data_IF_414075162680
#
_entry.id   IF_414075162680
#
_cell.length_a   1.000
_cell.length_b   1.000
_cell.length_c   1.000
_cell.angle_alpha   90.00
_cell.angle_beta   90.00
_cell.angle_gamma   90.00
#
_symmetry.space_group_name_H-M   'P 1'
#
loop_
_entity.id
_entity.type
_entity.pdbx_description
1 polymer ?
#
# COMPACT_ATOMS: atom_id res chain seq x y z
N UNK A 1 -15.48 -7.34 -24.94
CA UNK A 1 -15.17 -7.67 -23.16
C UNK A 1 -14.78 -6.24 -22.70
N UNK A 2 -15.13 -5.62 -21.81
CA UNK A 2 -15.31 -3.80 -21.41
C UNK A 2 -13.62 -3.97 -21.22
N UNK A 3 -12.31 -3.45 -21.92
CA UNK A 3 -11.09 -3.86 -21.50
C UNK A 3 -11.18 -2.89 -20.29
N UNK A 4 -10.25 -3.12 -19.07
CA UNK A 4 -9.88 -2.60 -17.87
C UNK A 4 -8.81 -1.76 -17.97
N UNK A 5 -9.16 -0.29 -17.04
CA UNK A 5 -8.73 0.52 -17.15
C UNK A 5 -8.02 0.57 -15.33
N UNK A 6 -6.24 0.30 -15.28
CA UNK A 6 -5.84 0.62 -14.40
C UNK A 6 -4.82 2.30 -14.09
N UNK A 7 -4.89 3.16 -13.13
CA UNK A 7 -4.37 3.83 -12.93
C UNK A 7 -2.91 3.72 -11.78
N UNK A 8 -1.82 4.41 -12.10
CA UNK A 8 -1.37 4.25 -11.19
C UNK A 8 -0.95 5.59 -10.64
N UNK A 9 -0.85 5.79 -9.30
CA UNK A 9 -0.82 7.45 -8.59
C UNK A 9 0.30 7.70 -8.26
N UNK A 10 1.36 8.65 -9.10
CA UNK A 10 2.83 8.53 -8.36
C UNK A 10 2.77 9.59 -7.61
N UNK A 11 3.62 9.46 -6.45
CA UNK A 11 3.34 10.04 -5.19
C UNK A 11 5.11 10.41 -5.08
N UNK A 12 5.94 9.06 -5.95
CA UNK A 12 7.39 9.86 -6.23
C UNK A 12 7.84 11.03 -6.47
N UNK A 13 7.49 12.27 -6.97
CA UNK A 13 7.53 13.62 -6.70
C UNK A 13 9.23 13.77 -7.93
N UNK A 14 9.22 12.81 -9.39
CA UNK A 14 10.23 12.24 -9.49
C UNK A 14 11.68 11.70 -9.45
N UNK A 15 11.52 11.40 -8.32
CA UNK A 15 12.54 10.25 -7.43
C UNK A 15 12.79 9.19 -7.80
N UNK A 16 13.55 8.30 -8.89
CA UNK A 16 13.84 7.26 -8.64
C UNK A 16 13.40 6.25 -7.55
N UNK A 17 12.52 5.31 -7.92
CA UNK A 17 11.87 4.43 -6.69
C UNK A 17 11.53 2.75 -7.38
N UNK A 18 12.49 1.75 -6.60
CA UNK A 18 12.31 0.59 -6.92
C UNK A 18 10.99 -0.19 -6.95
N UNK A 19 9.89 1.02 -5.86
CA UNK A 19 8.36 0.75 -5.74
C UNK A 19 7.64 0.38 -7.02
N UNK A 20 7.87 1.34 -7.91
CA UNK A 20 7.46 1.75 -9.15
C UNK A 20 7.45 0.20 -9.98
N UNK A 21 8.62 -0.13 -10.15
CA UNK A 21 9.09 -1.47 -10.84
C UNK A 21 8.53 -2.73 -10.52
N UNK A 22 8.41 -2.57 -9.06
CA UNK A 22 7.39 -3.73 -8.49
C UNK A 22 6.21 -3.92 -8.40
N UNK A 23 5.59 -2.39 -8.45
CA UNK A 23 3.94 -2.33 -8.97
C UNK A 23 3.95 -2.67 -10.23
N UNK A 24 4.17 -2.13 -11.14
CA UNK A 24 4.41 -2.59 -13.04
C UNK A 24 4.23 -3.93 -12.73
N UNK A 25 5.39 -4.97 -12.63
CA UNK A 25 5.43 -6.39 -11.92
C UNK A 25 4.36 -7.17 -11.75
N UNK A 26 3.99 -6.67 -10.19
CA UNK A 26 2.54 -7.02 -9.92
C UNK A 26 1.51 -7.29 -10.79
N UNK A 27 1.73 -6.11 -11.49
CA UNK A 27 0.03 -5.74 -12.33
C UNK A 27 0.24 -6.94 -13.61
N UNK A 28 1.64 -6.59 -14.46
CA UNK A 28 1.93 -7.60 -15.29
C UNK A 28 1.33 -8.83 -15.50
N UNK A 29 2.16 -9.65 -14.17
CA UNK A 29 1.95 -10.90 -13.70
C UNK A 29 0.39 -11.32 -13.60
N UNK A 30 -0.49 -10.15 -12.87
CA UNK A 30 -1.55 -10.38 -12.72
C UNK A 30 -2.49 -10.40 -13.67
N UNK A 31 -2.24 -9.84 -15.04
CA UNK A 31 -2.59 -9.48 -16.14
C UNK A 31 -2.54 -10.72 -17.09
N UNK A 32 -1.32 -11.36 -17.05
CA UNK A 32 -1.35 -12.89 -17.87
C UNK A 32 -1.71 -13.74 -16.93
N UNK A 33 -1.65 -13.67 -15.94
CA UNK A 33 -2.41 -14.77 -14.57
C UNK A 33 -4.10 -15.31 -15.04
N UNK A 34 -4.59 -14.05 -14.96
CA UNK A 34 -6.27 -13.86 -15.12
C UNK A 34 -6.69 -13.95 -17.00
N UNK A 35 -5.16 -13.86 -17.80
CA UNK A 35 -5.68 -13.47 -19.19
C UNK A 35 -6.72 -12.11 -19.56
N UNK A 36 -6.25 -11.30 -19.38
CA UNK A 36 -7.54 -10.20 -19.24
C UNK A 36 -6.48 -8.94 -19.92
N UNK A 37 -7.47 -8.24 -20.65
CA UNK A 37 -7.20 -7.10 -21.05
C UNK A 37 -7.27 -5.87 -20.32
N UNK A 38 -5.78 -5.23 -19.67
CA UNK A 38 -5.92 -4.05 -18.71
C UNK A 38 -5.06 -3.61 -19.19
N UNK A 39 -5.36 -2.32 -19.29
CA UNK A 39 -4.54 -0.73 -19.59
C UNK A 39 -3.96 -0.33 -18.23
N UNK A 40 -2.23 0.40 -18.54
CA UNK A 40 -2.04 0.82 -17.43
C UNK A 40 -1.59 2.52 -17.82
N UNK A 41 -1.87 3.35 -17.11
CA UNK A 41 -2.02 4.73 -17.71
C UNK A 41 -0.90 5.23 -15.64
N UNK A 42 0.22 5.75 -15.91
CA UNK A 42 1.06 6.85 -14.88
C UNK A 42 1.07 8.24 -14.53
N UNK A 43 0.18 8.43 -13.68
CA UNK A 43 -0.29 10.28 -13.39
C UNK A 43 0.55 10.49 -12.04
N UNK A 44 1.76 11.44 -13.01
CA UNK A 44 2.78 12.06 -12.13
C UNK A 44 1.54 13.05 -10.93
N UNK A 45 1.45 12.65 -9.91
CA UNK A 45 0.47 13.49 -8.89
C UNK A 45 1.23 14.67 -8.59
N UNK A 46 2.18 14.85 -7.87
CA UNK A 46 3.38 15.36 -6.84
C UNK A 46 4.03 16.41 -8.23
N UNK A 47 4.80 15.90 -8.90
CA UNK A 47 5.14 16.83 -9.65
C UNK A 47 4.76 17.84 -10.81
N UNK A 48 3.60 16.90 -11.86
CA UNK A 48 2.94 17.34 -12.59
C UNK A 48 1.40 18.09 -12.56
N UNK A 49 1.31 17.45 -11.41
CA UNK A 49 -0.25 17.70 -10.73
C UNK A 49 -1.27 16.74 -11.66
N UNK A 50 -1.00 15.65 -12.05
CA UNK A 50 -1.60 14.86 -13.05
C UNK A 50 -2.51 13.81 -12.55
N UNK A 51 -3.67 13.75 -13.06
CA UNK A 51 -4.68 13.25 -12.09
C UNK A 51 -5.36 12.45 -13.28
N UNK A 52 -5.99 11.40 -13.08
CA UNK A 52 -7.20 10.28 -14.16
C UNK A 52 -8.46 10.97 -13.99
N UNK A 53 -9.26 10.89 -14.68
CA UNK A 53 -10.65 11.02 -14.32
C UNK A 53 -11.07 10.00 -13.74
N UNK A 54 -12.65 9.57 -13.78
CA UNK A 54 -13.48 8.49 -13.58
C UNK A 54 -13.75 7.22 -14.23
N UNK A 55 -13.32 7.60 -15.18
CA UNK A 55 -13.10 6.55 -16.44
C UNK A 55 -11.86 5.38 -16.53
N UNK A 56 -11.31 5.21 -15.26
CA UNK A 56 -10.16 4.66 -15.22
C UNK A 56 -11.22 3.39 -13.52
N UNK A 57 -10.90 1.99 -13.79
CA UNK A 57 -11.55 0.76 -12.93
C UNK A 57 -11.19 1.06 -11.71
N UNK A 58 -9.62 0.46 -11.59
CA UNK A 58 -8.43 0.43 -10.69
C UNK A 58 -7.87 1.61 -10.68
N UNK A 59 -7.39 1.48 -9.11
CA UNK A 59 -6.19 2.70 -8.89
C UNK A 59 -5.12 2.41 -7.75
N UNK A 60 -3.99 2.45 -8.28
CA UNK A 60 -2.89 2.27 -7.10
C UNK A 60 -2.56 3.60 -7.13
N UNK A 61 -2.28 3.91 -5.75
CA UNK A 61 -1.53 4.90 -5.56
C UNK A 61 -0.21 4.71 -4.83
N UNK A 62 0.54 5.09 -4.61
CA UNK A 62 2.37 4.98 -4.73
C UNK A 62 2.39 5.36 -3.10
N UNK A 63 3.80 4.88 -2.49
CA UNK A 63 4.35 5.40 -1.55
C UNK A 63 4.78 6.71 -1.92
N UNK A 64 6.26 7.58 -1.30
CA UNK A 64 6.26 8.74 -1.62
C UNK A 64 7.62 9.30 -1.07
N UNK A 65 8.57 9.93 -1.31
CA UNK A 65 9.39 10.67 0.25
C UNK A 65 8.27 11.69 0.28
N UNK A 66 9.49 12.41 1.72
CA UNK A 66 8.81 13.71 1.78
C UNK A 66 7.49 13.63 3.17
N UNK A 67 7.07 14.44 3.49
CA UNK A 67 6.25 14.61 4.36
C UNK A 67 4.75 14.35 3.89
N UNK A 68 4.00 13.63 5.04
CA UNK A 68 2.70 13.55 4.20
C UNK A 68 1.79 14.06 5.48
N UNK A 69 2.60 15.65 6.12
CA UNK A 69 2.03 16.45 6.81
C UNK A 69 1.28 17.83 5.63
N UNK A 70 0.32 18.32 6.30
CA UNK A 70 -0.48 19.47 5.40
C UNK A 70 0.61 20.56 4.61
N UNK A 71 0.47 20.41 3.28
CA UNK A 71 1.17 20.96 2.39
C UNK A 71 0.38 22.04 1.58
N UNK A 72 0.99 23.78 1.20
CA UNK A 72 0.63 24.17 0.39
C UNK A 72 -0.27 23.75 -1.37
N UNK A 73 0.80 22.86 -1.91
CA UNK A 73 1.23 22.61 -3.02
C UNK A 73 -0.66 22.34 -3.77
N UNK A 74 -0.41 22.26 -4.97
CA UNK A 74 -1.85 22.46 -5.56
C UNK A 74 -2.43 20.98 -5.88
N UNK A 75 -1.33 20.21 -5.97
CA UNK A 75 -1.81 18.62 -6.08
C UNK A 75 -2.48 18.18 -4.83
N UNK A 76 -2.35 18.45 -3.94
CA UNK A 76 -2.45 17.71 -2.30
C UNK A 76 -4.11 18.14 -2.38
N UNK A 77 -4.72 19.34 -2.54
CA UNK A 77 -6.31 19.93 -2.85
C UNK A 77 -7.06 18.77 -4.06
N UNK A 78 -6.19 18.60 -5.29
CA UNK A 78 -6.54 18.35 -6.30
C UNK A 78 -6.84 16.59 -6.12
N UNK A 79 -5.48 16.14 -5.65
CA UNK A 79 -5.87 14.42 -4.91
C UNK A 79 -6.59 14.30 -3.99
N UNK A 80 -7.15 15.34 -3.26
CA UNK A 80 -8.03 14.84 -2.22
C UNK A 80 -9.44 15.13 -2.81
N UNK A 81 -9.45 16.07 -3.72
CA UNK A 81 -10.91 15.83 -4.92
C UNK A 81 -11.02 14.96 -5.68
N UNK A 82 -9.74 13.75 -5.73
CA UNK A 82 -9.94 12.67 -6.71
C UNK A 82 -10.45 11.35 -5.24
N UNK A 83 -9.96 11.52 -4.40
CA UNK A 83 -10.34 10.66 -3.77
C UNK A 83 -11.92 10.36 -3.09
N UNK A 84 -12.49 11.61 -3.16
CA UNK A 84 -13.77 12.17 -2.57
C UNK A 84 -14.71 11.39 -3.85
N UNK A 85 -14.02 12.13 -4.66
CA UNK A 85 -15.23 11.30 -6.40
C UNK A 85 -15.12 9.83 -6.07
N UNK A 86 -13.91 9.63 -6.01
CA UNK A 86 -14.15 7.74 -5.64
C UNK A 86 -14.99 7.07 -4.52
N UNK A 87 -14.72 7.72 -3.23
CA UNK A 87 -15.77 7.63 -2.64
C UNK A 87 -17.72 8.02 -2.90
N UNK A 88 -17.74 8.85 -3.47
CA UNK A 88 -19.00 9.56 -3.82
C UNK A 88 -19.70 8.44 -4.95
N UNK A 89 -18.25 8.31 -6.10
CA UNK A 89 -19.09 7.36 -7.33
C UNK A 89 -19.38 6.46 -6.62
N UNK A 90 -18.42 5.54 -5.53
CA UNK A 90 -18.85 3.87 -5.16
C UNK A 90 -19.93 4.10 -4.40
N UNK A 91 -20.37 5.26 -3.52
CA UNK A 91 -21.63 5.21 -3.06
C UNK A 91 -22.76 4.91 -4.21
N UNK A 92 -22.77 5.86 -5.13
CA UNK A 92 -24.15 6.31 -6.03
C UNK A 92 -24.21 4.89 -7.13
N UNK A 93 -22.86 4.16 -7.19
CA UNK A 93 -23.14 3.38 -8.62
C UNK A 93 -22.99 2.05 -8.31
N UNK A 94 -23.27 0.84 -8.86
CA UNK A 94 -23.36 -0.78 -9.10
C UNK A 94 -21.44 -1.17 -9.01
N UNK A 95 -21.28 -0.49 -10.30
CA UNK A 95 -20.05 -0.68 -11.12
C UNK A 95 -18.97 0.11 -10.01
N UNK A 96 -18.41 -0.92 -9.25
CA UNK A 96 -17.54 0.24 -7.99
C UNK A 96 -15.86 0.51 -8.92
N UNK A 97 -15.40 0.93 -8.15
CA UNK A 97 -13.86 1.49 -8.53
C UNK A 97 -13.00 1.17 -7.54
N UNK A 98 -11.92 0.47 -7.35
CA UNK A 98 -11.14 0.01 -6.71
C UNK A 98 -9.76 0.44 -6.33
N UNK A 99 -9.62 0.80 -4.95
CA UNK A 99 -8.28 2.00 -4.68
C UNK A 99 -7.26 1.40 -3.62
N UNK A 100 -6.35 1.15 -3.91
CA UNK A 100 -5.35 0.62 -3.29
C UNK A 100 -4.11 1.86 -3.06
N UNK A 101 -4.12 2.24 -1.80
CA UNK A 101 -3.02 2.90 -1.26
C UNK A 101 -1.47 2.66 -0.52
N UNK A 102 -0.41 3.23 -1.13
CA UNK A 102 0.34 2.58 0.21
C UNK A 102 1.08 3.41 0.80
N UNK A 103 2.07 3.16 1.87
CA UNK A 103 2.86 4.13 2.80
C UNK A 103 2.59 5.65 2.59
N UNK A 104 2.74 6.40 1.99
CA UNK A 104 2.75 8.31 2.19
C UNK A 104 1.34 8.08 1.54
N UNK A 105 0.80 7.89 0.47
CA UNK A 105 -0.76 7.94 -0.09
C UNK A 105 -1.63 7.34 1.00
N UNK A 106 -1.37 5.94 1.87
CA UNK A 106 -2.10 5.49 2.89
C UNK A 106 -2.14 6.76 3.87
N UNK A 107 -0.73 7.52 4.43
CA UNK A 107 -0.95 8.30 5.36
C UNK A 107 -1.73 9.80 4.94
N UNK A 108 -1.64 10.35 3.81
CA UNK A 108 -2.41 11.21 3.23
C UNK A 108 -3.69 11.36 2.98
N UNK A 109 -4.29 9.75 3.02
CA UNK A 109 -6.19 9.42 2.92
C UNK A 109 -6.05 9.39 4.29
N UNK A 110 -5.52 8.13 5.26
CA UNK A 110 -5.86 8.53 6.32
C UNK A 110 -5.92 9.96 7.25
N UNK A 111 -4.88 11.45 6.86
CA UNK A 111 -5.12 12.18 7.24
C UNK A 111 -6.22 13.00 6.74
N UNK A 112 -7.19 13.01 5.80
CA UNK A 112 -7.78 13.28 4.74
C UNK A 112 -9.19 13.19 5.92
N UNK A 113 -9.25 11.72 5.74
CA UNK A 113 -10.19 11.21 6.98
C UNK A 113 -10.16 11.65 8.22
N UNK A 114 -9.11 11.89 8.75
CA UNK A 114 -8.65 12.10 10.09
C UNK A 114 -9.11 11.35 10.85
N UNK A 115 -9.03 10.25 10.65
CA UNK A 115 -9.26 8.66 11.28
C UNK A 115 -7.92 8.14 12.44
N UNK A 116 -7.29 9.31 12.44
CA UNK A 116 -6.15 8.68 13.63
C UNK A 116 -5.24 10.25 13.64
N UNK A 117 -3.86 10.50 13.58
CA UNK A 117 -2.99 11.43 13.79
C UNK A 117 -1.68 10.96 13.25
N UNK A 118 -1.25 11.69 12.29
CA UNK A 118 -0.16 11.39 11.16
C UNK A 118 1.03 12.38 12.70
N UNK A 119 2.27 11.57 12.84
CA UNK A 119 3.35 12.06 13.39
C UNK A 119 4.78 11.75 12.71
N UNK A 120 5.58 12.45 12.98
CA UNK A 120 6.99 12.32 12.72
C UNK A 120 7.20 11.32 13.97
N UNK A 121 8.29 10.07 13.29
CA UNK A 121 8.74 8.95 14.65
C UNK A 121 9.85 9.54 15.16
N UNK A 122 10.09 9.75 15.93
CA UNK A 122 11.24 9.44 16.95
C UNK A 122 12.77 9.22 15.94
N UNK A 123 12.47 7.99 15.38
CA UNK A 123 13.40 7.14 14.53
C UNK A 123 12.72 6.87 13.69
N UNK A 124 13.75 6.98 11.73
CA UNK A 124 12.96 6.19 10.62
C UNK A 124 13.01 4.35 11.45
N UNK A 125 11.70 4.04 10.50
CA UNK A 125 11.53 2.73 10.40
C UNK A 125 12.47 2.29 9.14
N UNK A 126 12.84 1.52 9.42
CA UNK A 126 14.30 0.96 8.05
C UNK A 126 13.84 -0.46 8.08
N UNK A 127 13.62 -1.57 7.73
CA UNK A 127 13.61 -3.16 7.45
C UNK A 127 12.28 -3.78 7.15
N UNK A 128 12.80 -5.16 8.14
CA UNK A 128 11.42 -6.11 7.73
C UNK A 128 11.02 -6.18 8.59
N UNK A 129 9.74 -6.17 9.15
CA UNK A 129 9.26 -5.87 10.36
C UNK A 129 7.75 -7.39 10.41
N UNK A 130 7.79 -7.87 11.84
CA UNK A 130 5.96 -8.14 11.85
C UNK A 130 5.16 -7.55 12.17
N UNK A 131 4.17 -7.33 11.19
CA UNK A 131 2.81 -6.79 11.31
C UNK A 131 1.53 -7.65 12.17
N UNK A 132 1.14 -7.23 12.84
CA UNK A 132 0.34 -7.97 13.60
C UNK A 132 -1.29 -8.10 13.13
N UNK A 133 -2.02 -8.69 13.02
CA UNK A 133 -3.84 -8.48 12.63
C UNK A 133 -4.73 -8.46 14.05
N UNK A 134 -5.25 -7.01 14.01
CA UNK A 134 -6.64 -6.89 14.67
C UNK A 134 -7.69 -8.06 14.75
N UNK A 135 -8.52 -8.18 15.44
CA UNK A 135 -9.60 -8.56 14.62
C UNK A 135 -10.42 -8.82 14.00
N UNK A 136 -10.39 -7.42 13.27
CA UNK A 136 -10.97 -7.11 11.73
C UNK A 136 -9.78 -7.30 10.67
N UNK A 137 -8.69 -7.77 10.99
CA UNK A 137 -7.96 -7.76 10.41
C UNK A 137 -8.04 -9.37 10.31
N UNK A 138 -7.71 -10.62 10.84
CA UNK A 138 -8.04 -12.04 11.22
C UNK A 138 -9.22 -11.97 9.96
N UNK A 139 -10.18 -11.47 9.33
CA UNK A 139 -11.60 -11.39 8.52
C UNK A 139 -10.96 -11.01 7.13
N UNK A 140 -10.10 -10.34 7.28
CA UNK A 140 -9.69 -9.77 5.93
C UNK A 140 -9.04 -10.63 4.64
N UNK A 141 -10.03 -10.46 3.74
CA UNK A 141 -9.74 -11.06 2.28
C UNK A 141 -8.41 -11.38 2.10
N UNK A 142 -7.39 -10.47 2.05
CA UNK A 142 -6.04 -9.84 1.63
C UNK A 142 -5.14 -10.84 2.34
N UNK A 143 -5.58 -11.05 3.90
CA UNK A 143 -4.48 -11.51 5.03
C UNK A 143 -4.78 -12.66 5.17
N UNK A 144 -5.75 -13.58 4.43
CA UNK A 144 -6.26 -14.84 4.64
C UNK A 144 -5.11 -16.04 4.48
N UNK A 145 -4.05 -15.56 3.21
CA UNK A 145 -3.10 -16.56 3.32
C UNK A 145 -1.52 -16.26 3.71
N UNK A 146 -1.55 -15.44 5.00
CA UNK A 146 -0.45 -14.72 5.26
C UNK A 146 -0.25 -15.93 6.42
N UNK A 147 0.99 -15.94 7.11
CA UNK A 147 1.15 -15.95 8.66
C UNK A 147 0.49 -14.45 9.84
N UNK A 148 0.42 -14.92 10.60
CA UNK A 148 0.25 -13.63 11.65
C UNK A 148 1.39 -13.92 13.19
N UNK A 149 2.11 -12.84 13.04
CA UNK A 149 2.27 -11.97 12.37
C UNK A 149 2.51 -12.36 10.79
N UNK A 150 2.06 -11.32 10.10
CA UNK A 150 3.29 -10.96 8.61
C UNK A 150 4.58 -10.26 8.32
N UNK A 151 4.97 -10.48 7.28
CA UNK A 151 6.35 -9.75 7.16
C UNK A 151 6.44 -9.13 6.53
N UNK A 152 6.35 -7.65 6.40
CA UNK A 152 6.52 -6.59 5.28
C UNK A 152 7.76 -5.50 5.21
N UNK A 153 8.07 -4.67 4.41
CA UNK A 153 9.18 -4.34 4.25
C UNK A 153 8.38 -2.45 4.95
N UNK A 154 9.39 -1.94 5.93
CA UNK A 154 9.02 -0.93 6.53
C UNK A 154 9.87 0.56 6.35
N UNK A 155 9.65 1.33 5.76
CA UNK A 155 10.43 3.01 5.18
C UNK A 155 9.89 3.71 5.50
N UNK A 156 9.69 4.29 6.65
CA UNK A 156 9.40 5.49 6.66
C UNK A 156 9.86 6.75 8.03
N UNK A 157 9.57 7.74 7.74
CA UNK A 157 9.56 8.47 9.37
C UNK A 157 8.68 9.04 9.52
N UNK A 158 7.30 8.73 9.09
CA UNK A 158 5.75 9.11 9.36
C UNK A 158 4.97 8.29 9.82
N UNK A 159 4.37 8.08 10.93
CA UNK A 159 3.30 7.03 11.07
C UNK A 159 2.04 7.66 11.54
N UNK A 160 0.88 6.84 11.30
CA UNK A 160 -0.56 6.78 11.83
C UNK A 160 -0.69 6.24 13.39
N UNK A 161 -0.83 7.01 13.99
CA UNK A 161 -1.26 6.65 15.53
C UNK A 161 -2.80 7.05 16.09
N UNK A 162 -3.19 6.57 17.29
CA UNK A 162 -3.83 7.78 18.03
C UNK A 162 -5.31 7.63 17.07
N UNK A 163 -5.97 6.21 16.90
CA UNK A 163 -7.19 6.25 15.95
C UNK A 163 -8.18 7.01 16.36
N UNK A 164 -8.67 7.58 15.80
CA UNK A 164 -10.39 8.46 15.88
C UNK A 164 -11.17 7.03 15.88
N UNK A 165 -12.00 6.28 17.31
CA UNK A 165 -12.51 5.25 16.97
C UNK A 165 -13.63 5.85 16.61
N UNK A 166 -14.29 6.36 16.85
CA UNK A 166 -15.93 7.15 16.51
C UNK A 166 -15.68 7.76 15.19
N UNK A 167 -14.66 8.23 15.00
CA UNK A 167 -14.72 8.64 12.75
C UNK A 167 -14.18 7.39 12.32
N UNK A 168 -13.76 6.71 12.67
CA UNK A 168 -13.88 5.36 11.80
C UNK A 168 -14.97 4.47 11.79
N UNK A 169 -15.21 4.40 12.77
CA UNK A 169 -16.90 4.05 12.94
C UNK A 169 -18.00 4.60 11.94
N UNK A 170 -18.08 6.00 12.21
CA UNK A 170 -18.65 6.90 11.24
C UNK A 170 -18.68 6.83 10.15
N UNK A 171 -17.46 6.51 9.38
CA UNK A 171 -17.32 6.07 7.96
C UNK A 171 -17.19 4.51 7.67
N UNK A 172 -17.58 3.69 8.78
CA UNK A 172 -17.30 2.21 8.93
C UNK A 172 -16.14 1.53 7.92
N UNK A 173 -14.98 2.40 8.41
CA UNK A 173 -13.82 2.17 8.02
C UNK A 173 -13.20 1.15 9.07
N UNK A 174 -12.05 0.12 8.97
CA UNK A 174 -11.71 -0.72 9.68
C UNK A 174 -10.51 -0.77 9.93
N UNK A 175 -9.92 -0.76 11.08
CA UNK A 175 -8.27 -1.18 11.08
C UNK A 175 -7.40 -2.45 11.30
N UNK A 176 -7.10 -2.65 10.31
CA UNK A 176 -6.66 -4.34 9.96
C UNK A 176 -5.62 -4.82 10.53
N UNK A 177 -4.31 -3.89 11.00
CA UNK A 177 -3.15 -4.43 11.01
C UNK A 177 -2.46 -3.29 12.27
N UNK A 178 -1.63 -3.58 13.40
CA UNK A 178 -0.69 -2.80 13.58
C UNK A 178 0.47 -3.45 14.20
N UNK A 179 1.35 -2.28 13.76
CA UNK A 179 2.86 -2.32 14.08
C UNK A 179 3.17 -3.44 15.20
N UNK A 180 4.95 -3.92 15.27
CA UNK A 180 4.89 -5.36 16.15
C UNK A 180 5.00 -4.77 17.61
N UNK A 181 4.61 -5.59 18.35
CA UNK A 181 4.50 -5.74 19.87
C UNK A 181 5.80 -5.22 20.74
N UNK A 182 5.41 -4.35 20.97
CA UNK A 182 6.88 -3.79 21.73
C UNK A 182 6.65 -3.20 23.03
N UNK A 183 6.46 -4.23 24.24
CA UNK A 183 6.24 -4.07 25.93
C UNK A 183 6.90 -3.31 26.53
N UNK A 184 8.16 -3.45 26.12
CA UNK A 184 9.13 -2.07 26.99
C UNK A 184 9.09 -0.83 26.53
N UNK A 185 8.18 -0.60 25.30
CA UNK A 185 8.34 0.81 24.86
C UNK A 185 6.93 1.40 25.32
N UNK A 186 7.10 2.12 25.51
CA UNK A 186 5.52 3.23 25.89
C UNK A 186 5.11 4.13 24.82
N UNK A 187 5.40 4.29 23.16
CA UNK A 187 4.96 4.64 22.64
C UNK A 187 3.85 3.89 21.56
N UNK A 188 2.73 4.15 20.98
CA UNK A 188 1.42 4.04 20.86
C UNK A 188 2.06 2.87 19.03
N UNK A 189 1.57 1.89 19.18
CA UNK A 189 1.92 1.44 17.77
C UNK A 189 1.28 1.67 16.28
N UNK A 190 1.83 1.98 15.71
CA UNK A 190 1.22 2.30 14.19
C UNK A 190 0.04 1.48 13.44
N UNK A 191 -0.40 2.14 13.33
CA UNK A 191 -1.70 1.67 12.03
C UNK A 191 -1.19 0.79 10.97
N UNK A 192 -1.12 0.26 10.57
CA UNK A 192 -0.55 -0.77 9.30
C UNK A 192 -1.30 -0.92 7.73
N UNK A 193 -2.47 -1.11 8.12
CA UNK A 193 -3.49 -1.27 7.77
C UNK A 193 -5.00 -0.79 8.03
N UNK A 194 -5.80 -0.59 6.98
CA UNK A 194 -7.00 0.09 6.71
C UNK A 194 -7.73 -0.53 6.05
N UNK A 195 -8.83 -0.70 5.87
CA UNK A 195 -10.07 -0.95 4.94
C UNK A 195 -10.85 0.35 5.29
N UNK A 196 -10.34 1.11 4.08
CA UNK A 196 -11.41 2.81 3.68
C UNK A 196 -13.08 2.43 3.19
N UNK A 197 -12.97 1.29 2.59
CA UNK A 197 -14.05 0.51 2.10
C UNK A 197 -14.38 -0.67 1.51
N UNK A 198 -15.11 -1.16 1.32
CA UNK A 198 -15.17 -2.41 0.72
C UNK A 198 -14.22 -2.68 -0.70
N UNK A 199 -14.08 -1.79 -1.31
CA UNK A 199 -13.39 -1.66 -1.87
C UNK A 199 -12.00 -0.56 -2.70
N UNK A 200 -11.84 -0.25 -0.83
CA UNK A 200 -10.46 0.90 -1.02
C UNK A 200 -9.64 0.36 0.71
N UNK A 201 -8.64 -0.16 -0.04
CA UNK A 201 -7.53 -1.06 0.72
C UNK A 201 -6.11 0.44 1.34
N UNK A 202 -5.22 0.04 1.93
CA UNK A 202 -4.53 0.55 2.31
C UNK A 202 -3.41 0.25 3.20
N UNK A 203 -2.06 0.23 2.96
CA UNK A 203 -0.95 0.13 4.07
C UNK A 203 -0.28 0.84 3.95
N UNK A 204 0.17 0.93 5.46
CA UNK A 204 1.31 2.31 5.63
C UNK A 204 2.74 1.38 5.61
N UNK A 205 3.03 -0.42 5.12
CA UNK A 205 4.05 -0.98 4.80
C UNK A 205 4.47 -1.05 3.56
N UNK A 206 5.18 -1.59 2.65
CA UNK A 206 5.40 -1.93 0.81
C UNK A 206 5.22 -3.20 1.23
N UNK A 207 3.53 -3.43 0.74
CA UNK A 207 3.01 -4.73 0.24
C UNK A 207 3.65 -5.39 -1.14
N UNK A 208 4.82 -3.78 -2.07
CA UNK A 208 5.02 -4.21 -3.33
C UNK A 208 6.10 -4.74 -3.38
N UNK A 209 7.09 -4.63 -2.46
CA UNK A 209 8.44 -4.49 -2.31
C UNK A 209 8.76 -6.41 -2.39
N UNK A 210 9.40 -6.49 -3.53
CA UNK A 210 10.01 -7.60 -4.18
C UNK A 210 11.10 -8.57 -3.55
N UNK A 211 11.82 -9.20 -3.08
CA UNK A 211 12.82 -9.78 -2.47
C UNK A 211 13.78 -9.68 -3.49
N UNK A 212 14.03 -10.46 -4.71
CA UNK A 212 15.03 -10.59 -5.59
C UNK A 212 15.93 -9.27 -6.04
N UNK A 213 14.69 -7.83 -6.04
CA UNK A 213 15.39 -6.60 -6.69
C UNK A 213 15.65 -5.81 -5.26
N UNK A 214 15.13 -5.96 -4.68
CA UNK A 214 15.88 -5.10 -2.91
C UNK A 214 16.83 -5.83 -2.62
N UNK A 215 17.19 -7.02 -3.03
CA UNK A 215 18.32 -7.79 -2.18
C UNK A 215 19.43 -7.67 -3.49
N UNK A 216 19.28 -7.40 -4.58
CA UNK A 216 20.30 -6.52 -5.55
C UNK A 216 20.17 -5.44 -5.24
N UNK A 217 19.23 -4.29 -4.86
CA UNK A 217 19.63 -3.19 -4.71
C UNK A 217 20.47 -2.53 -3.68
N UNK A 218 20.32 -3.16 -2.42
CA UNK A 218 21.06 -3.65 -1.38
C UNK A 218 22.37 -3.98 -1.22
N UNK A 219 22.49 -5.17 -2.27
CA UNK A 219 24.03 -5.87 -2.43
C UNK A 219 25.06 -4.48 -3.48
N UNK A 220 24.28 -3.43 -3.66
CA UNK A 220 24.83 -1.93 -4.34
C UNK A 220 25.87 -1.41 -3.51
N UNK A 221 27.34 -1.05 -3.73
CA UNK A 221 27.95 -0.58 -2.54
C UNK A 221 27.53 0.65 -2.29
N UNK A 222 27.33 2.00 -2.98
CA UNK A 222 26.32 2.90 -2.55
C UNK A 222 25.63 2.52 -1.65
N UNK A 223 24.12 1.73 -1.88
CA UNK A 223 23.11 1.49 -1.02
C UNK A 223 23.68 0.74 0.47
N UNK A 224 24.76 -0.08 0.66
CA UNK A 224 25.49 -0.67 1.50
C UNK A 224 26.00 0.05 2.49
N UNK A 225 26.80 0.66 1.54
CA UNK A 225 27.24 1.72 2.79
C UNK A 225 26.32 2.56 3.01
N UNK A 226 25.70 3.45 2.79
CA UNK A 226 24.64 4.04 3.28
C UNK A 226 23.61 3.32 4.18
N UNK A 227 23.33 2.44 4.53
CA UNK A 227 22.89 1.43 5.10
C UNK A 227 23.50 0.86 6.56
N UNK A 228 24.90 0.70 6.32
CA UNK A 228 25.90 0.64 7.33
C UNK A 228 26.16 1.94 8.41
N UNK A 229 26.40 3.07 7.69
CA UNK A 229 26.70 4.25 8.40
C UNK A 229 25.16 4.88 9.01
N UNK A 230 23.95 4.44 8.64
CA UNK A 230 22.77 5.19 9.24
C UNK A 230 22.35 4.19 10.21
N UNK A 231 22.54 3.14 9.87
CA UNK A 231 21.97 1.73 10.81
C UNK A 231 22.95 1.01 11.49
N UNK A 232 24.05 0.59 10.90
CA UNK A 232 24.83 -0.69 11.56
C UNK A 232 24.92 -1.34 10.84
N UNK A 233 25.89 -2.59 10.41
CA UNK A 233 26.40 -3.67 9.76
C UNK A 233 25.63 -4.51 10.30
N UNK A 234 25.07 -4.84 11.54
CA UNK A 234 23.89 -5.92 12.03
C UNK A 234 23.23 -5.62 11.26
N UNK A 235 22.15 -4.32 11.45
CA UNK A 235 21.14 -4.53 10.51
C UNK A 235 20.95 -4.33 9.39
N UNK A 236 22.10 -4.04 8.32
CA UNK A 236 22.13 -4.63 6.96
C UNK A 236 22.24 -6.15 6.81
N UNK A 237 23.17 -6.79 7.37
CA UNK A 237 23.07 -8.67 7.38
C UNK A 237 21.94 -8.92 8.05
N UNK A 238 21.01 -8.79 9.22
CA UNK A 238 19.42 -8.67 9.06
C UNK A 238 18.62 -8.67 8.07
N UNK A 239 18.59 -7.68 7.59
CA UNK A 239 17.70 -7.17 6.30
C UNK A 239 18.20 -8.10 5.19
N UNK A 240 19.28 -8.15 4.84
CA UNK A 240 19.96 -9.50 3.84
C UNK A 240 19.30 -10.74 4.15
N UNK A 241 19.50 -11.50 5.11
CA UNK A 241 18.95 -12.47 5.58
C UNK A 241 17.51 -12.86 5.35
N UNK A 242 16.87 -11.48 6.28
CA UNK A 242 15.08 -11.63 5.79
C UNK A 242 14.93 -11.37 4.12
N UNK A 243 15.49 -10.86 3.22
CA UNK A 243 15.32 -11.17 2.17
C UNK A 243 15.31 -12.20 1.26
N UNK A 244 16.08 -13.34 2.19
CA UNK A 244 16.16 -14.49 1.72
C UNK A 244 15.14 -15.59 2.48
N UNK A 245 14.77 -15.34 3.09
CA UNK A 245 13.73 -15.54 3.68
C UNK A 245 12.30 -16.05 2.82
N UNK A 246 11.62 -16.96 2.34
CA UNK A 246 11.10 -17.04 1.45
C UNK A 246 9.14 -17.18 2.44
N UNK A 247 9.03 -17.05 2.94
CA UNK A 247 8.31 -17.26 4.55
C UNK A 247 7.56 -15.77 5.01
N UNK A 248 8.67 -14.75 4.41
CA UNK A 248 8.99 -13.64 5.10
C UNK A 248 8.20 -12.32 3.67
N UNK A 249 9.15 -11.76 3.28
CA UNK A 249 8.43 -10.47 1.98
C UNK A 249 7.96 -11.43 1.09
N UNK A 250 8.45 -12.43 0.34
CA UNK A 250 7.97 -13.04 -0.92
C UNK A 250 6.59 -13.50 -0.39
N UNK A 251 5.91 -14.03 0.49
CA UNK A 251 4.44 -14.68 1.01
C UNK A 251 3.97 -13.01 0.80
N UNK A 252 4.30 -12.36 1.63
CA UNK A 252 3.74 -10.24 1.17
C UNK A 252 3.08 -9.88 0.02
N UNK A 253 4.28 -9.81 -1.32
CA UNK A 253 4.30 -9.16 -1.69
C UNK A 253 3.26 -10.48 -2.84
N UNK A 254 3.42 -11.41 -2.95
CA UNK A 254 2.91 -12.64 -3.46
C UNK A 254 1.12 -12.81 -3.07
N UNK A 255 0.94 -12.10 -2.55
CA UNK A 255 -0.47 -12.21 -1.98
C UNK A 255 -1.01 -10.66 -1.78
N UNK A 256 -0.67 -9.71 -1.03
CA UNK A 256 -1.74 -8.79 -0.81
C UNK A 256 -2.28 -7.66 -1.97
N UNK A 257 -1.10 -7.64 -2.71
CA UNK A 257 -1.39 -6.51 -3.90
C UNK A 257 -2.56 -7.51 -5.03
N UNK A 258 -1.91 -8.30 -5.70
CA UNK A 258 -2.33 -9.91 -6.32
C UNK A 258 -3.45 -10.09 -5.40
N UNK A 259 -3.75 -10.00 -4.65
CA UNK A 259 -5.22 -10.44 -4.20
C UNK A 259 -6.26 -9.24 -4.29
N UNK A 260 -5.84 -7.73 -4.23
CA UNK A 260 -6.34 -6.93 -4.59
C UNK A 260 -7.08 -6.82 -5.95
N UNK A 261 -5.98 -6.75 -6.37
CA UNK A 261 -5.75 -6.62 -8.27
C UNK A 261 -6.94 -7.94 -8.85
N UNK A 262 -6.98 -9.07 -8.65
CA UNK A 262 -7.78 -10.23 -8.80
C UNK A 262 -9.30 -10.05 -8.38
N UNK A 263 -9.62 -9.18 -7.12
CA UNK A 263 -10.59 -8.97 -6.52
C UNK A 263 -11.31 -7.76 -7.27
N UNK A 264 -10.34 -6.67 -7.69
CA UNK A 264 -11.26 -6.07 -8.72
C UNK A 264 -11.86 -6.24 -9.99
N UNK A 265 -10.65 -6.72 -10.94
CA UNK A 265 -10.64 -7.79 -12.25
C UNK A 265 -12.01 -8.56 -12.09
N UNK A 266 -12.31 -9.06 -11.21
CA UNK A 266 -13.21 -10.16 -11.06
C UNK A 266 -15.11 -9.53 -11.34
N UNK A 267 -14.46 -8.47 -10.12
CA UNK A 267 -15.87 -7.28 -10.38
C UNK A 267 -16.43 -6.68 -11.72
N UNK A 268 -15.44 -6.72 -12.23
CA UNK A 268 -15.78 -6.31 -14.24
C UNK A 268 -15.73 -7.19 -15.56
N UNK A 269 -15.12 -8.47 -14.97
CA UNK A 269 -15.18 -10.08 -15.58
C UNK A 269 -16.58 -10.54 -15.60
N UNK A 270 -17.33 -10.71 -16.81
CA UNK A 270 -18.78 -11.33 -16.40
C UNK A 270 -18.40 -12.77 -15.73
N UNK A 271 -19.40 -12.91 -15.36
CA UNK A 271 -19.25 -14.34 -14.39
C UNK A 271 -19.52 -14.97 -15.24
N UNK A 272 -18.43 -15.88 -15.06
CA UNK A 272 -18.21 -17.15 -15.68
C UNK A 272 -19.29 -17.73 -14.87
N UNK A 273 -20.31 -18.68 -15.14
CA UNK A 273 -20.84 -20.06 -14.25
C UNK A 273 -20.33 -20.85 -14.44
N UNK A 274 -19.63 -21.24 -12.84
CA UNK A 274 -19.07 -22.24 -12.51
C UNK A 274 -19.23 -23.00 -12.96
N UNK A 275 -19.11 -24.25 -13.85
CA UNK A 275 -18.99 -25.55 -14.20
C UNK A 275 -19.03 -26.44 -12.81
N UNK A 276 -20.34 -26.79 -12.31
CA UNK A 276 -20.09 -27.65 -11.78
C UNK A 276 -19.97 -28.87 -12.07
N UNK A 277 -18.80 -29.93 -11.73
CA UNK A 277 -18.09 -30.89 -11.93
C UNK A 277 -18.33 -31.70 -10.81
#
# INVERSE_FOLDING_TARGET
MKQIRLAILDMYDNHPNEGMRCIHQLIQKTKEEEQIDLTVDVFNVRANNELPGLDYDIYVSTGGPGSPLPSSDAWERHYFSLIDRLFEYNRQNRQKKYVFLICHSFQLVARHFRIGMISKRRSTSFGIFPIHRTDDGHSEPYFKALPDPLFAVDSRDFQLTSPNWNRIEELGMKVLALEKIRPHVNLERAIMAVRFSNEIFGTQFHPEADSAGMLRYFLTDEKRNQIVANHGEAKYNEMVDSLQDPDKIRLTEAVIIPSFLRQAIRAFAPLTPQMHN
#
